data_IF_888212418475
#
_entry.id   IF_888212418475
#
_cell.length_a   1.000
_cell.length_b   1.000
_cell.length_c   1.000
_cell.angle_alpha   90.00
_cell.angle_beta   90.00
_cell.angle_gamma   90.00
#
_symmetry.space_group_name_H-M   'P 1'
#
loop_
_entity.id
_entity.type
_entity.pdbx_description
1 polymer ?
#
# COMPACT_ATOMS: atom_id res chain seq x y z
N UNK A 1 16.37 -2.27 -19.47
CA UNK A 1 15.94 -3.66 -19.26
C UNK A 1 14.87 -4.02 -19.92
N UNK A 2 14.99 -5.06 -20.91
CA UNK A 2 14.35 -5.70 -22.06
C UNK A 2 12.91 -6.03 -21.21
N UNK A 3 11.60 -5.23 -22.05
CA UNK A 3 10.02 -5.56 -21.43
C UNK A 3 9.79 -6.85 -22.06
N UNK A 4 10.49 -7.63 -22.21
CA UNK A 4 10.20 -8.89 -22.25
C UNK A 4 9.76 -9.82 -21.34
N UNK A 5 9.09 -10.87 -21.42
CA UNK A 5 8.34 -11.86 -20.92
C UNK A 5 9.48 -12.81 -20.40
N UNK A 6 9.90 -12.73 -18.91
CA UNK A 6 11.32 -14.06 -18.83
C UNK A 6 10.83 -14.85 -17.27
N UNK A 7 11.59 -15.97 -17.59
CA UNK A 7 11.86 -16.87 -16.83
C UNK A 7 12.50 -16.74 -15.37
N UNK A 8 12.09 -17.15 -14.44
CA UNK A 8 12.57 -16.60 -12.93
C UNK A 8 12.91 -18.21 -12.29
N UNK A 9 14.33 -18.67 -11.86
CA UNK A 9 14.25 -20.15 -11.74
C UNK A 9 14.65 -19.87 -10.18
N UNK A 10 14.44 -20.89 -9.51
CA UNK A 10 15.21 -20.87 -8.34
C UNK A 10 16.53 -21.00 -7.67
N UNK A 11 17.21 -20.43 -6.66
CA UNK A 11 18.72 -20.23 -6.54
C UNK A 11 18.94 -18.69 -7.38
N UNK A 12 18.42 -17.94 -7.67
CA UNK A 12 18.78 -16.84 -8.68
C UNK A 12 18.55 -15.60 -7.69
N UNK A 13 17.87 -15.48 -6.21
CA UNK A 13 18.02 -14.28 -5.88
C UNK A 13 19.36 -13.61 -5.28
N UNK A 14 19.80 -12.56 -5.67
CA UNK A 14 21.06 -12.34 -5.74
C UNK A 14 20.60 -10.67 -4.74
N UNK A 15 20.57 -10.63 -3.44
CA UNK A 15 21.08 -9.20 -2.44
C UNK A 15 21.01 -7.97 -3.37
N UNK A 16 22.03 -8.09 -3.97
CA UNK A 16 22.87 -6.67 -4.57
C UNK A 16 21.88 -6.55 -5.53
N UNK A 17 21.10 -7.08 -6.28
CA UNK A 17 20.03 -7.10 -7.52
C UNK A 17 18.58 -6.12 -6.83
N UNK A 18 18.32 -6.20 -5.83
CA UNK A 18 17.37 -6.48 -5.19
C UNK A 18 16.72 -5.77 -4.06
N UNK A 19 17.98 -5.39 -3.72
CA UNK A 19 17.97 -4.12 -2.51
C UNK A 19 18.78 -2.92 -2.75
N UNK A 20 18.65 -1.84 -2.42
CA UNK A 20 19.28 -0.24 -2.25
C UNK A 20 20.79 -0.98 -1.40
N UNK A 21 22.11 -0.56 -2.32
CA UNK A 21 22.78 -0.24 -1.89
C UNK A 21 22.92 0.06 0.42
N UNK A 22 22.25 0.81 0.41
CA UNK A 22 22.10 1.41 1.99
C UNK A 22 21.08 0.42 2.94
N UNK A 23 20.27 -0.22 2.26
CA UNK A 23 19.70 -0.96 2.88
C UNK A 23 20.33 -2.52 3.29
N UNK A 24 21.34 -3.13 1.75
CA UNK A 24 22.18 -4.12 2.13
C UNK A 24 23.31 -4.18 3.41
N UNK A 25 23.58 -2.55 4.15
CA UNK A 25 24.68 -2.13 5.02
C UNK A 25 23.60 -1.80 6.38
N UNK A 26 22.23 -1.65 6.00
CA UNK A 26 21.41 -1.38 7.35
C UNK A 26 21.36 -2.41 8.40
N UNK A 27 21.02 -2.17 9.45
CA UNK A 27 20.40 -2.88 10.66
C UNK A 27 19.25 -2.35 11.39
N UNK A 28 18.48 -3.24 11.55
CA UNK A 28 17.52 -2.93 11.92
C UNK A 28 17.34 -2.50 13.72
N UNK A 29 16.87 -1.15 14.00
CA UNK A 29 17.85 -0.32 15.58
C UNK A 29 17.21 -1.89 16.55
N UNK A 30 17.65 -2.47 17.55
CA UNK A 30 17.27 -3.46 18.75
C UNK A 30 15.91 -3.24 19.00
N UNK A 31 15.76 -1.56 19.49
CA UNK A 31 14.07 -1.07 19.91
C UNK A 31 13.41 -1.50 18.94
N UNK A 32 13.32 -1.18 17.52
CA UNK A 32 12.51 -1.66 16.52
C UNK A 32 12.00 -2.86 16.02
N UNK A 33 13.06 -3.58 16.09
CA UNK A 33 12.71 -5.02 16.22
C UNK A 33 12.21 -5.94 16.66
N UNK A 34 12.46 -5.56 18.06
CA UNK A 34 11.61 -6.16 19.57
C UNK A 34 10.20 -5.42 19.19
N UNK A 35 9.70 -4.37 18.75
CA UNK A 35 8.29 -4.36 18.35
C UNK A 35 7.82 -5.19 17.32
N UNK A 36 8.88 -5.31 16.19
CA UNK A 36 8.19 -6.32 15.15
C UNK A 36 7.98 -7.66 15.59
N UNK A 37 8.72 -8.10 16.23
CA UNK A 37 8.95 -9.45 17.14
C UNK A 37 7.67 -9.46 18.11
N UNK A 38 6.93 -8.53 18.28
CA UNK A 38 5.78 -8.61 19.28
C UNK A 38 4.48 -9.94 18.66
N UNK A 39 4.45 -10.55 19.26
CA UNK A 39 2.93 -11.25 19.38
C UNK A 39 1.56 -10.70 19.19
N UNK A 40 0.41 -11.00 18.58
CA UNK A 40 -0.62 -10.56 18.65
C UNK A 40 -1.04 -10.47 19.94
N UNK A 41 -0.88 -10.97 20.97
CA UNK A 41 -1.48 -10.76 22.36
C UNK A 41 -0.66 -9.86 22.82
N UNK A 42 0.44 -9.90 22.94
CA UNK A 42 1.49 -9.03 23.45
C UNK A 42 1.11 -7.43 22.53
N UNK A 43 0.72 -7.02 21.38
CA UNK A 43 0.03 -6.22 20.65
C UNK A 43 -1.00 -5.75 21.83
N UNK A 44 -2.24 -6.33 21.84
CA UNK A 44 -3.00 -6.36 22.14
C UNK A 44 -3.38 -6.02 23.53
N UNK A 45 -2.41 -6.58 24.56
CA UNK A 45 -2.42 -6.33 26.00
C UNK A 45 -1.75 -4.86 26.02
N UNK A 46 -0.78 -4.40 25.11
CA UNK A 46 0.31 -3.59 25.21
C UNK A 46 -0.82 -1.89 25.04
N UNK A 47 -1.53 -2.46 24.11
CA UNK A 47 -2.03 -1.28 22.98
C UNK A 47 -3.87 -1.01 24.00
N UNK A 48 -4.41 -2.46 24.81
CA UNK A 48 -5.23 -1.97 25.76
C UNK A 48 -4.87 -1.03 27.38
N UNK A 49 -3.14 -2.00 27.30
CA UNK A 49 -2.87 -0.67 28.63
C UNK A 49 -2.48 0.47 28.30
N UNK A 50 -2.16 1.04 27.48
CA UNK A 50 -2.30 2.32 26.95
C UNK A 50 -2.72 3.14 26.87
N UNK A 51 -3.91 2.47 26.40
CA UNK A 51 -5.47 2.74 25.57
C UNK A 51 -6.94 2.42 26.59
N UNK A 52 -6.84 2.80 27.57
CA UNK A 52 -7.51 1.92 28.80
C UNK A 52 -9.56 1.41 27.99
N UNK A 53 -9.59 2.24 26.80
CA UNK A 53 -10.85 2.63 26.76
C UNK A 53 -11.14 1.47 25.70
N UNK A 54 -10.03 1.03 25.17
CA UNK A 54 -10.40 0.10 24.03
C UNK A 54 -10.36 -1.76 25.04
N UNK A 55 -11.51 -2.12 24.14
CA UNK A 55 -11.62 -3.84 24.52
C UNK A 55 -10.78 -4.41 23.63
N UNK A 56 -9.90 -5.03 24.77
CA UNK A 56 -8.74 -5.63 23.90
C UNK A 56 -9.42 -6.75 23.46
N UNK A 57 -10.65 -7.80 23.52
CA UNK A 57 -10.97 -8.89 23.13
C UNK A 57 -11.32 -8.81 21.81
N UNK A 58 -11.95 -7.48 21.58
CA UNK A 58 -12.52 -7.11 20.35
C UNK A 58 -10.87 -6.49 19.51
N UNK A 59 -10.40 -6.17 19.67
CA UNK A 59 -8.92 -5.86 19.02
C UNK A 59 -8.00 -7.10 19.08
N UNK A 60 -7.68 -8.04 19.57
CA UNK A 60 -7.39 -9.26 18.91
C UNK A 60 -8.74 -10.36 18.03
N UNK A 61 -9.69 -10.35 18.37
CA UNK A 61 -10.62 -10.11 16.60
C UNK A 61 -10.68 -9.62 15.62
N UNK A 62 -10.18 -8.34 15.48
CA UNK A 62 -9.98 -7.87 14.51
C UNK A 62 -8.71 -7.57 14.00
N UNK A 63 -7.07 -8.23 14.59
CA UNK A 63 -6.11 -8.43 14.33
C UNK A 63 -6.09 -9.65 13.63
N UNK A 64 -7.14 -10.77 13.84
CA UNK A 64 -7.00 -11.69 13.25
C UNK A 64 -7.90 -12.37 12.47
N UNK A 65 -8.77 -10.83 12.59
CA UNK A 65 -9.67 -11.18 10.75
C UNK A 65 -9.12 -11.16 9.42
N UNK A 66 -8.82 -12.10 8.82
CA UNK A 66 -8.23 -12.28 7.61
C UNK A 66 -9.13 -11.75 6.67
N UNK A 67 -9.10 -10.72 5.94
CA UNK A 67 -9.30 -10.12 4.29
C UNK A 67 -9.88 -10.88 2.90
N UNK A 68 -10.40 -11.04 2.61
CA UNK A 68 -10.96 -11.43 1.27
C UNK A 68 -9.78 -10.86 0.33
N UNK A 69 -9.67 -9.86 -0.08
CA UNK A 69 -9.16 -9.33 -1.27
C UNK A 69 -8.15 -8.49 -0.77
N UNK A 70 -7.94 -8.03 0.32
CA UNK A 70 -6.55 -6.98 0.36
C UNK A 70 -6.22 -7.68 1.45
N UNK A 71 -5.05 -8.36 1.10
CA UNK A 71 -4.01 -8.92 1.83
C UNK A 71 -2.37 -8.27 2.01
N UNK A 72 -2.03 -7.67 1.68
CA UNK A 72 -0.84 -6.61 1.27
C UNK A 72 -1.47 -4.99 1.38
N UNK A 73 -0.73 -4.14 1.92
CA UNK A 73 -1.07 -2.99 1.86
C UNK A 73 0.42 -2.57 2.40
N UNK A 74 -0.17 -0.95 2.24
CA UNK A 74 0.81 0.19 3.16
C UNK A 74 0.31 1.27 3.79
N UNK A 75 0.76 1.75 4.66
CA UNK A 75 0.12 3.18 4.72
C UNK A 75 0.84 4.44 5.08
N UNK A 76 0.92 5.24 4.78
CA UNK A 76 1.77 6.72 4.54
C UNK A 76 0.78 7.19 6.08
N UNK A 77 1.95 7.23 7.07
CA UNK A 77 1.70 7.66 8.59
C UNK A 77 2.25 9.31 8.99
N UNK A 78 1.69 9.72 9.72
CA UNK A 78 2.25 11.32 10.24
C UNK A 78 2.54 11.07 12.15
N UNK A 79 3.26 11.08 12.50
CA UNK A 79 3.60 11.06 14.36
C UNK A 79 3.43 12.72 14.36
N UNK A 80 2.53 12.92 14.81
CA UNK A 80 1.58 14.23 15.50
C UNK A 80 2.02 14.31 16.84
N UNK A 81 1.99 15.69 17.31
CA UNK A 81 1.46 15.73 18.81
C UNK A 81 0.49 17.35 18.53
N UNK A 82 -0.65 17.17 19.36
CA UNK A 82 -2.01 17.54 19.15
C UNK A 82 -1.79 18.72 19.89
N UNK A 83 -2.51 20.38 19.61
CA UNK A 83 -2.24 21.29 21.12
C UNK A 83 -2.32 20.67 22.24
N UNK A 84 -3.49 19.89 22.96
CA UNK A 84 -3.20 19.51 24.57
C UNK A 84 -1.73 18.72 24.51
N UNK A 85 -0.97 18.33 23.40
CA UNK A 85 0.02 18.15 23.77
C UNK A 85 0.19 16.47 23.81
N UNK A 86 -1.15 15.61 23.19
CA UNK A 86 -0.85 14.04 22.86
C UNK A 86 -0.67 14.41 21.70
N UNK A 87 0.45 12.99 21.71
CA UNK A 87 1.47 12.42 20.92
C UNK A 87 0.23 11.17 19.79
N UNK A 88 -0.05 11.23 18.41
CA UNK A 88 -0.89 10.30 18.27
C UNK A 88 -0.62 10.15 16.24
N UNK A 89 -0.74 8.68 15.89
CA UNK A 89 -0.35 8.83 14.57
C UNK A 89 -1.35 8.92 13.79
N UNK A 90 -1.26 9.43 12.82
CA UNK A 90 -2.50 10.11 11.75
C UNK A 90 -2.09 9.39 10.47
N UNK A 91 -3.40 8.90 9.86
CA UNK A 91 -3.07 7.72 8.58
C UNK A 91 -3.36 8.93 7.33
N UNK A 92 -2.36 9.04 6.39
CA UNK A 92 -2.55 10.21 5.63
C UNK A 92 -3.42 9.49 3.98
N UNK A 93 -3.29 7.66 3.91
CA UNK A 93 -3.39 7.05 2.66
C UNK A 93 -3.13 6.01 2.58
N UNK A 94 -3.76 4.92 2.54
CA UNK A 94 -3.40 3.45 2.20
C UNK A 94 -3.10 3.24 1.29
N UNK A 95 -2.15 2.25 0.80
CA UNK A 95 -1.77 1.93 -0.61
C UNK A 95 -1.72 0.28 -0.55
N UNK A 96 -2.17 0.41 -2.04
CA UNK A 96 -2.87 -1.27 -2.64
C UNK A 96 -1.71 -2.23 -2.77
N UNK A 97 -0.63 -1.69 -3.18
CA UNK A 97 1.07 -2.30 -3.32
C UNK A 97 2.15 -1.39 -3.20
N UNK A 98 2.08 -0.98 -2.26
CA UNK A 98 3.59 -0.27 -1.41
C UNK A 98 4.83 -0.75 -2.17
N UNK A 99 5.36 0.08 -2.37
CA UNK A 99 7.18 -0.04 -2.70
C UNK A 99 7.72 0.10 -1.72
N UNK A 100 8.44 -0.77 -0.71
CA UNK A 100 9.51 -0.60 -0.19
C UNK A 100 10.54 -2.03 0.40
N UNK A 101 9.70 -2.99 -0.30
CA UNK A 101 11.08 -4.06 0.35
C UNK A 101 12.31 -4.37 -0.19
N UNK A 102 12.84 -3.47 -1.05
CA UNK A 102 14.23 -2.99 -1.35
C UNK A 102 14.55 -1.97 -0.40
N UNK A 103 14.06 -1.61 0.72
CA UNK A 103 14.89 -1.12 1.55
C UNK A 103 14.62 -1.02 2.45
N UNK A 104 14.33 -2.14 2.88
CA UNK A 104 14.15 -2.85 4.28
C UNK A 104 15.59 -3.31 5.01
N UNK A 105 16.35 -3.21 6.06
CA UNK A 105 17.14 -3.70 6.07
C UNK A 105 16.69 -5.64 7.15
N UNK A 106 17.89 -6.37 6.98
CA UNK A 106 17.66 -7.87 7.38
C UNK A 106 16.92 -7.65 8.49
N UNK A 107 16.10 -8.55 9.18
CA UNK A 107 15.42 -8.54 10.64
C UNK A 107 16.61 -9.25 11.31
N UNK A 108 16.81 -10.25 10.61
CA UNK A 108 18.51 -11.24 11.36
C UNK A 108 19.31 -11.53 10.62
N UNK A 109 20.01 -11.92 11.09
CA UNK A 109 21.65 -12.17 10.22
C UNK A 109 21.42 -13.72 9.38
N UNK A 110 21.68 -13.73 8.19
CA UNK A 110 21.32 -14.65 6.97
C UNK A 110 20.19 -14.80 6.46
N UNK A 111 19.27 -13.99 6.50
CA UNK A 111 18.25 -14.04 5.59
C UNK A 111 18.17 -12.91 4.55
N UNK A 112 18.49 -13.81 3.42
CA UNK A 112 18.62 -12.87 2.56
C UNK A 112 17.92 -12.21 1.63
N UNK A 113 16.17 -12.98 1.90
CA UNK A 113 15.45 -12.40 1.09
C UNK A 113 14.48 -11.48 2.06
N UNK A 114 14.92 -11.28 3.30
CA UNK A 114 14.37 -10.36 4.18
C UNK A 114 12.66 -9.64 4.02
N UNK A 115 12.43 -9.00 3.71
CA UNK A 115 10.81 -8.72 3.84
C UNK A 115 10.19 -8.83 2.56
N UNK A 116 10.89 -9.22 1.56
CA UNK A 116 10.25 -10.39 0.33
C UNK A 116 9.90 -11.65 0.97
N UNK A 117 10.55 -12.36 1.87
CA UNK A 117 10.17 -13.36 2.38
C UNK A 117 9.05 -13.46 3.17
N UNK A 118 8.66 -12.56 3.80
CA UNK A 118 7.60 -12.12 4.65
C UNK A 118 6.28 -11.81 3.83
N UNK A 119 6.65 -11.29 2.88
CA UNK A 119 5.27 -11.18 1.94
C UNK A 119 4.88 -12.63 1.49
N UNK A 120 5.93 -13.08 0.65
CA UNK A 120 5.59 -14.76 -0.17
C UNK A 120 5.12 -15.68 0.94
N UNK A 121 6.20 -15.70 1.43
CA UNK A 121 5.84 -17.19 2.76
C UNK A 121 4.46 -17.08 3.65
N UNK A 122 4.75 -16.03 4.30
CA UNK A 122 3.39 -15.51 5.10
C UNK A 122 2.46 -15.49 4.87
N UNK A 123 2.32 -14.61 3.53
CA UNK A 123 0.90 -13.99 3.14
C UNK A 123 0.75 -15.07 1.41
N UNK A 124 1.69 -14.98 0.55
CA UNK A 124 1.23 -15.51 -0.70
C UNK A 124 0.54 -16.61 -0.53
N UNK A 125 2.16 -17.64 -0.11
CA UNK A 125 2.22 -18.87 -0.13
C UNK A 125 0.88 -19.83 0.46
N UNK A 126 0.75 -18.99 1.42
CA UNK A 126 -0.33 -19.21 2.53
C UNK A 126 -1.70 -19.11 2.30
N UNK A 127 -1.49 -18.38 1.34
CA UNK A 127 -2.76 -18.00 0.75
C UNK A 127 -3.89 -18.59 -0.68
N UNK A 128 -2.60 -19.11 -1.14
CA UNK A 128 -2.49 -20.56 -2.25
C UNK A 128 -2.98 -21.67 -1.42
N UNK A 129 -2.42 -21.93 -0.62
CA UNK A 129 -2.01 -23.22 0.06
C UNK A 129 -3.38 -23.54 0.04
N UNK A 130 -3.97 -25.25 -0.08
CA UNK A 130 -5.05 -25.53 0.05
C UNK A 130 -6.28 -24.91 -0.59
N UNK A 131 -6.07 -24.26 -1.70
CA UNK A 131 -6.92 -23.47 -2.32
C UNK A 131 -7.23 -24.07 -3.66
N UNK A 132 -8.42 -24.29 -4.17
CA UNK A 132 -8.93 -24.72 -5.96
C UNK A 132 -8.56 -23.71 -6.68
N UNK A 133 -6.91 -24.40 -7.32
CA UNK A 133 -6.74 -22.85 -8.24
C UNK A 133 -6.64 -23.65 -9.67
N UNK A 134 -6.76 -23.24 -10.83
CA UNK A 134 -6.95 -23.48 -12.19
C UNK A 134 -5.70 -24.24 -12.83
N UNK A 135 -5.17 -25.27 -12.93
CA UNK A 135 -3.52 -25.81 -13.35
C UNK A 135 -2.33 -24.15 -14.08
N UNK A 136 -1.75 -24.44 -14.14
CA UNK A 136 -0.86 -23.01 -14.79
C UNK A 136 0.50 -23.34 -13.68
N UNK A 137 1.06 -22.09 -14.31
CA UNK A 137 1.98 -21.92 -13.54
C UNK A 137 1.80 -20.09 -12.53
N UNK A 138 2.97 -19.85 -11.87
CA UNK A 138 3.40 -19.03 -11.40
C UNK A 138 3.89 -17.54 -11.76
N UNK A 139 3.27 -16.87 -11.17
CA UNK A 139 3.48 -15.37 -11.86
C UNK A 139 3.68 -13.99 -11.54
N UNK A 140 4.63 -12.97 -11.91
CA UNK A 140 4.81 -11.96 -11.41
C UNK A 140 4.44 -10.85 -12.45
N UNK A 141 3.49 -9.94 -12.56
CA UNK A 141 2.80 -9.37 -13.43
C UNK A 141 3.08 -7.58 -13.02
N UNK A 142 3.85 -7.35 -13.77
CA UNK A 142 4.26 -5.72 -13.41
C UNK A 142 4.20 -5.11 -14.30
N UNK A 143 4.39 -3.34 -14.07
CA UNK A 143 4.42 -2.22 -14.82
C UNK A 143 5.27 -1.01 -14.58
N UNK A 144 6.38 -1.23 -13.30
CA UNK A 144 7.62 -0.38 -12.95
C UNK A 144 8.75 -1.23 -11.89
N UNK A 145 8.80 -0.31 -11.26
CA UNK A 145 10.08 -0.83 -10.29
C UNK A 145 10.58 -2.41 -10.20
N UNK A 146 11.36 -2.17 -10.97
CA UNK A 146 12.20 -3.63 -11.73
C UNK A 146 12.95 -4.50 -10.90
N UNK A 147 13.58 -3.67 -9.96
CA UNK A 147 14.43 -4.15 -9.13
C UNK A 147 13.40 -4.70 -7.85
N UNK A 148 12.60 -3.95 -7.29
CA UNK A 148 11.61 -4.94 -6.54
C UNK A 148 10.74 -5.79 -7.15
N UNK A 149 10.27 -6.00 -8.51
CA UNK A 149 9.74 -6.93 -8.81
C UNK A 149 10.19 -8.13 -9.21
N UNK A 150 11.37 -8.04 -9.60
CA UNK A 150 12.33 -8.93 -9.92
C UNK A 150 12.74 -9.79 -8.56
N UNK A 151 12.70 -8.90 -7.11
CA UNK A 151 13.14 -9.28 -5.69
C UNK A 151 11.84 -10.28 -5.44
N UNK A 152 10.95 -9.98 -6.18
CA UNK A 152 9.69 -10.79 -5.57
C UNK A 152 9.25 -12.10 -6.21
N UNK A 153 9.82 -12.11 -7.64
CA UNK A 153 10.28 -13.06 -8.58
C UNK A 153 10.75 -14.20 -7.78
N UNK A 154 12.25 -13.91 -7.47
CA UNK A 154 12.97 -14.87 -7.27
C UNK A 154 12.70 -15.26 -6.21
N UNK A 155 12.55 -14.36 -5.12
CA UNK A 155 12.00 -15.08 -3.68
C UNK A 155 10.52 -16.26 -3.77
N UNK A 156 9.78 -15.66 -4.23
CA UNK A 156 8.62 -16.60 -5.00
C UNK A 156 9.46 -17.81 -5.63
N UNK A 157 10.07 -18.21 -6.44
CA UNK A 157 11.31 -18.84 -7.12
C UNK A 157 11.68 -20.16 -5.77
N UNK A 158 12.59 -19.46 -5.31
CA UNK A 158 13.20 -20.09 -4.05
C UNK A 158 12.11 -20.60 -3.03
N UNK A 159 11.72 -20.17 -2.89
CA UNK A 159 10.43 -20.43 -1.43
C UNK A 159 9.14 -21.67 -1.82
N UNK A 160 8.94 -21.78 -3.54
CA UNK A 160 7.91 -22.27 -3.73
C UNK A 160 8.87 -23.31 -4.56
N UNK A 161 10.11 -23.31 -4.62
CA UNK A 161 10.82 -24.19 -5.69
C UNK A 161 10.15 -24.81 -7.28
N UNK A 162 9.72 -23.43 -7.22
CA UNK A 162 9.21 -23.75 -8.77
C UNK A 162 9.58 -22.41 -9.86
N UNK A 163 9.72 -22.80 -11.15
CA UNK A 163 10.15 -21.47 -12.02
C UNK A 163 8.96 -20.45 -11.99
N UNK A 164 9.07 -19.25 -12.07
CA UNK A 164 8.33 -18.10 -11.87
C UNK A 164 8.45 -17.18 -13.18
N UNK A 165 7.15 -16.58 -13.49
CA UNK A 165 7.44 -16.08 -14.55
C UNK A 165 7.15 -14.82 -14.45
N UNK A 166 8.08 -13.54 -14.91
CA UNK A 166 8.14 -12.26 -14.68
C UNK A 166 7.36 -11.65 -15.77
N UNK A 167 6.24 -10.77 -15.71
CA UNK A 167 5.22 -10.45 -16.95
C UNK A 167 4.74 -9.20 -16.86
N UNK A 168 5.31 -8.38 -18.11
CA UNK A 168 5.10 -7.03 -18.42
C UNK A 168 4.11 -6.74 -18.33
N UNK A 169 3.51 -5.62 -18.43
CA UNK A 169 1.89 -5.28 -18.12
C UNK A 169 1.78 -4.03 -18.11
N UNK A 170 2.83 -2.90 -19.35
CA UNK A 170 2.95 -1.45 -19.81
C UNK A 170 1.49 -1.21 -20.58
N UNK A 171 1.10 0.06 -19.91
CA UNK A 171 0.19 0.62 -20.95
C UNK A 171 1.02 1.12 -22.44
N UNK A 172 -0.26 0.93 -23.50
CA UNK A 172 0.24 1.42 -24.73
C UNK A 172 1.27 -0.23 -25.59
N UNK A 173 1.82 -0.69 -25.00
CA UNK A 173 2.44 -2.13 -25.62
C UNK A 173 1.74 -3.17 -25.54
N UNK A 174 1.89 -4.21 -26.83
CA UNK A 174 1.23 -5.21 -26.92
C UNK A 174 1.26 -6.26 -25.22
N UNK A 175 0.45 -6.46 -24.84
CA UNK A 175 0.32 -6.83 -23.43
C UNK A 175 0.26 -8.27 -23.85
N UNK A 176 1.35 -8.75 -22.77
CA UNK A 176 2.14 -10.03 -23.28
C UNK A 176 1.19 -11.55 -22.38
N UNK A 177 -0.34 -10.65 -21.70
CA UNK A 177 -1.53 -11.44 -20.93
C UNK A 177 -2.73 -11.46 -21.97
N UNK A 178 -3.55 -12.58 -21.91
CA UNK A 178 -4.79 -12.99 -22.46
C UNK A 178 -5.20 -13.30 -21.63
N UNK A 179 -7.14 -13.39 -21.59
CA UNK A 179 -7.94 -13.58 -20.62
C UNK A 179 -8.73 -14.77 -21.16
N UNK A 180 -8.90 -15.78 -20.65
CA UNK A 180 -9.20 -16.90 -21.83
C UNK A 180 -9.95 -17.78 -20.51
N UNK A 181 -11.98 -18.41 -20.93
CA UNK A 181 -12.22 -19.26 -19.75
C UNK A 181 -12.37 -18.34 -18.58
N UNK A 182 -11.87 -17.64 -18.30
CA UNK A 182 -11.68 -16.91 -16.81
C UNK A 182 -10.40 -17.11 -16.14
N UNK A 183 -9.12 -17.52 -17.10
CA UNK A 183 -8.14 -17.11 -16.22
C UNK A 183 -7.22 -16.36 -16.90
N UNK A 184 -6.17 -15.88 -16.57
CA UNK A 184 -5.08 -15.36 -17.15
C UNK A 184 -4.39 -16.42 -17.55
N UNK A 185 -3.64 -16.02 -18.98
CA UNK A 185 -2.40 -16.92 -19.81
C UNK A 185 -1.80 -15.46 -20.08
N UNK A 186 -0.30 -15.86 -19.65
CA UNK A 186 0.76 -15.03 -20.50
C UNK A 186 1.20 -15.83 -21.83
N UNK A 187 1.84 -14.77 -22.60
CA UNK A 187 2.44 -15.39 -24.07
C UNK A 187 3.70 -15.49 -24.09
N UNK A 188 4.69 -16.05 -24.13
CA UNK A 188 5.95 -15.77 -23.90
C UNK A 188 6.46 -15.63 -25.48
N UNK A 189 8.29 -15.89 -25.32
CA UNK A 189 8.84 -15.19 -26.47
C UNK A 189 8.54 -16.06 -27.54
N UNK A 190 8.36 -17.55 -27.71
CA UNK A 190 7.57 -18.48 -28.67
C UNK A 190 6.29 -18.53 -28.95
N UNK A 191 5.31 -17.28 -28.41
CA UNK A 191 3.97 -17.48 -28.85
C UNK A 191 3.56 -18.55 -27.75
N UNK A 192 3.39 -19.22 -27.48
CA UNK A 192 3.06 -20.25 -26.38
C UNK A 192 2.43 -19.06 -25.54
N UNK A 193 0.59 -19.40 -25.56
CA UNK A 193 -0.05 -19.34 -24.14
C UNK A 193 -0.09 -20.14 -23.12
N UNK A 194 0.53 -19.52 -22.51
CA UNK A 194 0.43 -20.68 -20.71
C UNK A 194 -0.63 -19.99 -19.54
N UNK A 195 -1.31 -20.98 -18.85
CA UNK A 195 -2.22 -20.46 -17.88
C UNK A 195 -1.21 -20.19 -16.74
N UNK A 196 -1.78 -19.36 -15.80
CA UNK A 196 -1.35 -18.28 -14.88
C UNK A 196 -2.44 -18.71 -13.45
N UNK A 197 -2.11 -19.89 -12.76
CA UNK A 197 -2.68 -20.24 -11.68
C UNK A 197 -2.55 -19.17 -10.10
N UNK A 198 -1.81 -18.41 -10.01
CA UNK A 198 -1.79 -17.54 -8.76
C UNK A 198 -0.41 -16.37 -9.27
N UNK A 199 -0.76 -15.34 -9.45
CA UNK A 199 0.25 -14.02 -9.35
C UNK A 199 -0.23 -13.20 -8.50
N UNK A 200 1.40 -12.56 -8.25
CA UNK A 200 1.32 -11.19 -7.28
C UNK A 200 1.64 -9.98 -8.47
N UNK A 201 0.66 -9.23 -8.42
CA UNK A 201 0.17 -7.95 -9.16
C UNK A 201 1.00 -6.89 -8.62
N UNK A 202 1.87 -6.48 -9.24
CA UNK A 202 2.20 -5.09 -9.17
C UNK A 202 2.19 -4.30 -10.06
N UNK A 203 0.51 -3.93 -10.65
CA UNK A 203 0.47 -2.66 -11.71
C UNK A 203 -0.54 -1.57 -10.94
N UNK A 204 0.24 -0.92 -11.34
CA UNK A 204 0.27 0.11 -10.24
C UNK A 204 0.20 1.80 -10.94
N UNK A 205 0.63 1.54 -12.30
CA UNK A 205 0.42 3.11 -13.36
C UNK A 205 -0.87 2.86 -13.87
N UNK A 206 -1.42 4.24 -14.68
CA UNK A 206 -2.75 4.36 -14.94
C UNK A 206 -2.66 3.43 -16.38
N UNK A 207 -3.47 2.92 -17.11
CA UNK A 207 -5.12 2.44 -16.52
C UNK A 207 -4.83 1.11 -15.78
N UNK A 208 -5.42 1.41 -14.58
CA UNK A 208 -5.25 0.53 -13.11
C UNK A 208 -5.67 -1.18 -13.99
N UNK A 209 -6.93 -1.10 -14.62
CA UNK A 209 -7.89 -2.28 -15.08
C UNK A 209 -7.27 -3.06 -16.10
N UNK A 210 -6.17 -2.51 -16.27
CA UNK A 210 -5.39 -4.10 -17.70
C UNK A 210 -5.48 -5.33 -17.46
N UNK A 211 -5.95 -5.65 -16.15
CA UNK A 211 -5.98 -6.90 -15.94
C UNK A 211 -7.59 -6.82 -15.08
N UNK A 212 -8.32 -8.09 -15.04
CA UNK A 212 -9.80 -8.28 -15.43
C UNK A 212 -10.06 -8.58 -13.76
N UNK A 213 -11.48 -7.53 -13.40
CA UNK A 213 -11.97 -7.39 -11.65
C UNK A 213 -12.04 -8.89 -11.16
N UNK A 214 -12.61 -10.09 -11.75
CA UNK A 214 -13.31 -11.54 -11.78
C UNK A 214 -12.15 -12.23 -12.45
N UNK A 215 -11.51 -13.25 -11.69
CA UNK A 215 -10.50 -14.12 -12.24
C UNK A 215 -10.97 -15.50 -11.70
N UNK A 216 -10.63 -16.80 -11.99
CA UNK A 216 -9.82 -18.22 -11.81
C UNK A 216 -8.45 -18.17 -11.37
N UNK A 217 -7.53 -17.68 -11.75
CA UNK A 217 -6.73 -17.20 -10.99
C UNK A 217 -6.20 -16.23 -10.29
N UNK A 218 -5.48 -16.71 -9.16
CA UNK A 218 -5.36 -16.24 -7.97
C UNK A 218 -4.47 -14.83 -8.29
N UNK A 219 -4.90 -13.77 -7.83
CA UNK A 219 -4.44 -12.62 -8.19
C UNK A 219 -4.11 -12.02 -6.85
N UNK A 220 -3.20 -11.88 -5.76
CA UNK A 220 -2.66 -10.70 -4.89
C UNK A 220 -3.25 -9.69 -5.11
N UNK A 221 -3.58 -9.19 -4.18
CA UNK A 221 -4.13 -7.76 -4.18
C UNK A 221 -4.66 -7.72 -5.72
N UNK A 222 -5.77 -8.04 -5.87
CA UNK A 222 -6.48 -8.26 -7.30
C UNK A 222 -6.85 -6.59 -7.52
N UNK A 223 -7.24 -6.69 -9.19
CA UNK A 223 -7.57 -5.24 -9.35
C UNK A 223 -8.44 -4.53 -9.10
N UNK A 224 -9.51 -5.36 -8.30
CA UNK A 224 -10.58 -4.31 -7.40
C UNK A 224 -10.22 -4.11 -6.20
N UNK A 225 -9.06 -4.55 -5.47
CA UNK A 225 -8.28 -4.15 -4.37
C UNK A 225 -7.81 -2.43 -4.77
N UNK A 226 -7.32 -2.46 -6.00
CA UNK A 226 -6.74 -1.60 -6.78
C UNK A 226 -7.94 0.21 -6.79
N UNK A 227 -8.96 -0.85 -7.45
CA UNK A 227 -10.08 0.38 -7.80
C UNK A 227 -10.80 0.74 -6.86
N UNK A 228 -10.98 -0.24 -5.76
CA UNK A 228 -11.96 0.01 -4.42
C UNK A 228 -10.85 1.14 -3.66
N UNK A 229 -10.00 0.97 -3.71
CA UNK A 229 -8.90 1.45 -2.41
C UNK A 229 -7.64 2.14 -2.53
N UNK A 230 -6.87 1.15 -2.52
CA UNK A 230 -5.33 1.75 -3.49
C UNK A 230 -4.93 2.73 -4.25
N UNK A 231 -6.62 3.45 -5.26
CA UNK A 231 -6.03 3.96 -6.15
C UNK A 231 -7.21 4.95 -6.16
N UNK A 232 -8.55 4.67 -5.11
CA UNK A 232 -9.18 5.82 -4.78
C UNK A 232 -9.81 6.19 -3.56
N UNK A 233 -8.80 7.34 -3.49
CA UNK A 233 -8.98 8.15 -2.61
C UNK A 233 -10.45 8.58 -1.57
N UNK A 234 -11.07 8.57 -1.77
CA UNK A 234 -12.84 8.75 -1.81
C UNK A 234 -13.12 7.37 -1.27
N UNK A 235 -13.40 6.90 -1.73
CA UNK A 235 -13.54 5.21 -1.26
C UNK A 235 -12.86 5.14 0.31
N UNK A 236 -11.44 5.00 -0.15
CA UNK A 236 -10.51 5.21 1.58
C UNK A 236 -10.82 5.58 2.41
N UNK A 237 -11.22 6.89 2.03
CA UNK A 237 -11.70 8.21 3.35
C UNK A 237 -13.23 7.56 4.08
N UNK A 238 -14.03 6.62 3.00
CA UNK A 238 -15.48 6.51 3.18
C UNK A 238 -15.27 5.15 4.31
N UNK A 239 -14.09 4.44 3.91
CA UNK A 239 -14.00 3.39 4.52
C UNK A 239 -13.18 3.70 5.94
N UNK A 240 -12.47 4.44 5.94
CA UNK A 240 -11.93 5.12 7.49
C UNK A 240 -13.22 5.41 8.36
N UNK A 241 -14.01 5.87 7.96
CA UNK A 241 -15.30 6.58 8.36
C UNK A 241 -16.33 5.63 9.02
N UNK A 242 -16.37 4.55 8.13
CA UNK A 242 -17.17 3.37 8.23
C UNK A 242 -16.87 2.60 9.22
N UNK A 243 -15.20 2.14 9.27
CA UNK A 243 -14.91 1.51 10.38
C UNK A 243 -14.47 2.53 11.74
N UNK A 244 -14.42 3.98 11.76
CA UNK A 244 -14.41 4.43 13.00
C UNK A 244 -15.96 4.55 13.84
N UNK A 245 -17.03 4.49 13.06
CA UNK A 245 -18.49 4.52 13.31
C UNK A 245 -18.67 3.22 13.60
N UNK A 246 -18.00 1.61 12.91
CA UNK A 246 -18.45 0.68 13.58
C UNK A 246 -18.03 0.48 14.85
N UNK A 247 -16.48 1.34 15.34
CA UNK A 247 -15.95 0.58 15.85
C UNK A 247 -15.94 1.59 17.39
N UNK A 248 -16.57 2.54 17.33
CA UNK A 248 -16.61 3.69 18.54
C UNK A 248 -16.77 3.28 19.50
N UNK A 249 -17.85 2.22 19.69
CA UNK A 249 -18.00 1.53 20.91
C UNK A 249 -17.27 0.71 21.92
N UNK A 250 -16.02 0.42 20.81
CA UNK A 250 -15.31 -0.61 21.01
C UNK A 250 -13.62 -0.05 21.11
N UNK A 251 -13.64 1.30 21.66
CA UNK A 251 -12.79 2.68 22.09
C UNK A 251 -11.63 2.49 20.96
N UNK A 252 -11.79 2.31 19.70
CA UNK A 252 -10.80 1.35 18.44
C UNK A 252 -11.06 3.08 17.72
N UNK A 253 -10.15 3.35 16.84
CA UNK A 253 -10.47 4.24 16.17
C UNK A 253 -9.41 4.66 15.15
N UNK A 254 -9.28 4.62 13.95
CA UNK A 254 -8.32 5.53 13.04
C UNK A 254 -8.23 6.77 13.11
N UNK A 255 -6.95 7.44 13.64
CA UNK A 255 -7.06 9.26 13.16
C UNK A 255 -6.69 9.28 12.05
N UNK A 256 -7.96 10.49 10.94
CA UNK A 256 -7.40 10.69 9.60
C UNK A 256 -7.48 12.02 10.15
N UNK A 257 -6.82 13.27 8.68
CA UNK A 257 -7.22 14.60 8.84
C UNK A 257 -8.47 14.71 8.61
N UNK A 258 -9.27 15.94 9.11
CA UNK A 258 -10.52 16.48 9.01
C UNK A 258 -10.79 16.49 7.63
N UNK A 259 -11.85 15.47 6.56
CA UNK A 259 -11.65 15.50 4.91
C UNK A 259 -13.46 15.44 5.10
N UNK A 260 -13.09 16.53 3.86
CA UNK A 260 -14.68 16.72 2.92
C UNK A 260 -14.45 16.31 1.61
N UNK A 261 -15.17 15.13 1.15
CA UNK A 261 -15.47 14.50 0.18
C UNK A 261 -16.81 14.89 -1.02
N UNK A 262 -16.33 15.00 -1.68
CA UNK A 262 -17.34 15.33 -2.84
C UNK A 262 -17.07 16.71 -3.36
N UNK A 263 -16.16 17.31 -3.12
CA UNK A 263 -16.10 19.25 -2.78
C UNK A 263 -16.26 19.63 -4.85
N UNK A 264 -17.03 20.30 -4.88
CA UNK A 264 -16.59 20.70 -6.23
C UNK A 264 -15.45 22.06 -5.93
N UNK A 265 -15.18 22.23 -7.34
CA UNK A 265 -14.03 23.50 -7.38
C UNK A 265 -14.40 24.42 -6.53
N UNK A 266 -15.60 25.00 -7.08
CA UNK A 266 -16.21 26.16 -6.49
C UNK A 266 -16.72 26.26 -5.29
N UNK A 267 -16.34 25.18 -4.60
CA UNK A 267 -16.63 24.94 -2.77
C UNK A 267 -15.41 25.08 -2.23
N UNK A 268 -14.03 24.65 -2.54
CA UNK A 268 -12.64 25.02 -2.33
C UNK A 268 -12.46 25.54 -1.25
N UNK A 269 -12.36 26.86 -1.85
CA UNK A 269 -11.80 28.53 -0.88
C UNK A 269 -13.47 28.45 0.02
N UNK A 270 -13.90 28.00 0.59
CA UNK A 270 -14.77 28.34 1.43
C UNK A 270 -14.30 26.66 2.53
N UNK A 271 -13.72 25.46 2.29
CA UNK A 271 -13.55 24.98 2.85
C UNK A 271 -12.05 25.11 3.08
N UNK A 272 -11.12 25.73 2.56
CA UNK A 272 -9.98 25.73 2.91
C UNK A 272 -10.30 26.97 4.08
N UNK A 273 -10.50 28.21 3.90
CA UNK A 273 -11.12 29.15 4.83
C UNK A 273 -11.52 28.42 6.24
N UNK A 274 -12.39 27.07 6.18
CA UNK A 274 -12.73 26.33 7.49
C UNK A 274 -11.20 26.19 7.83
N UNK A 275 -10.78 25.49 7.11
CA UNK A 275 -9.44 25.30 8.02
C UNK A 275 -8.42 25.78 8.20
N UNK A 276 -8.52 26.90 8.37
CA UNK A 276 -7.92 27.94 9.09
C UNK A 276 -6.54 28.44 7.73
N UNK A 277 -7.24 28.18 6.21
CA UNK A 277 -6.41 28.80 5.41
C UNK A 277 -5.01 27.86 5.31
N UNK A 278 -5.14 26.66 5.69
CA UNK A 278 -4.28 25.40 5.37
C UNK A 278 -5.23 24.15 4.99
N UNK A 279 -4.65 24.12 4.04
CA UNK A 279 -5.55 22.50 3.41
C UNK A 279 -4.61 22.00 2.28
N UNK A 280 -4.85 20.34 2.02
CA UNK A 280 -4.66 19.35 0.98
C UNK A 280 -5.58 19.18 0.17
N UNK A 281 -5.88 19.35 -1.14
CA UNK A 281 -6.93 19.09 -2.03
C UNK A 281 -5.96 17.82 -2.66
N UNK A 282 -6.95 16.70 -3.05
CA UNK A 282 -6.39 15.60 -3.69
C UNK A 282 -7.85 15.09 -4.64
N UNK A 283 -7.38 14.59 -6.11
CA UNK A 283 -8.19 14.19 -6.89
C UNK A 283 -8.43 13.08 -6.76
N UNK A 284 -9.69 12.68 -6.61
CA UNK A 284 -10.45 11.12 -6.34
C UNK A 284 -9.30 9.97 -7.21
N UNK A 285 -9.10 9.84 -7.92
CA UNK A 285 -7.94 8.83 -8.28
C UNK A 285 -6.59 9.26 -8.38
N UNK A 286 -5.89 9.06 -8.14
CA UNK A 286 -4.35 9.65 -8.63
C UNK A 286 -3.16 8.62 -7.68
N UNK A 287 -2.30 8.86 -7.90
CA UNK A 287 -0.80 8.14 -7.47
C UNK A 287 0.13 8.14 -7.80
N UNK A 288 0.92 8.06 -6.73
CA UNK A 288 2.34 8.75 -6.32
C UNK A 288 2.67 10.57 -6.19
N UNK A 289 1.81 10.69 -5.63
CA UNK A 289 1.74 12.44 -5.46
C UNK A 289 1.14 13.25 -5.91
N UNK A 290 1.03 12.48 -7.65
CA UNK A 290 0.42 13.14 -8.64
C UNK A 290 -1.35 13.71 -8.21
N UNK A 291 -2.01 15.37 -8.18
CA UNK A 291 -3.06 15.42 -8.26
C UNK A 291 -3.35 15.46 -6.65
N UNK A 292 -2.13 16.22 -5.48
CA UNK A 292 -2.17 16.03 -4.49
C UNK A 292 -1.36 17.78 -4.58
N UNK A 293 -2.36 18.72 -3.87
CA UNK A 293 -2.16 19.99 -4.33
C UNK A 293 -1.97 20.72 -2.67
N UNK A 294 -1.33 21.08 -1.98
CA UNK A 294 -1.39 21.73 -0.66
C UNK A 294 -1.38 23.30 -0.69
N UNK A 295 -2.10 23.80 0.04
CA UNK A 295 -2.34 25.09 0.15
C UNK A 295 -1.99 25.58 1.33
N UNK A 296 -1.36 26.49 1.61
CA UNK A 296 -1.08 26.71 2.58
C UNK A 296 -0.98 28.83 2.85
N UNK A 297 -1.31 29.40 1.47
CA UNK A 297 -1.52 30.89 1.27
C UNK A 297 -2.60 30.48 0.53
N UNK A 298 -2.97 32.51 -0.02
CA UNK A 298 -3.99 32.86 -1.02
C UNK A 298 -3.17 32.37 -2.63
N UNK A 299 -2.05 32.84 -2.65
CA UNK A 299 -1.40 32.65 -4.06
C UNK A 299 -1.52 31.22 -4.71
N UNK A 300 -1.57 30.30 -4.01
CA UNK A 300 -1.32 28.58 -4.34
C UNK A 300 -2.85 28.42 -4.17
N UNK A 301 -4.14 28.93 -3.38
CA UNK A 301 -5.25 28.49 -3.40
C UNK A 301 -5.50 29.15 -4.97
N UNK A 302 -5.10 30.54 -5.14
CA UNK A 302 -5.45 31.38 -6.38
C UNK A 302 -5.32 30.68 -7.64
N UNK A 303 -3.91 29.89 -7.47
CA UNK A 303 -3.29 29.29 -8.53
C UNK A 303 -3.80 28.23 -9.09
N UNK A 304 -4.38 27.18 -8.06
CA UNK A 304 -5.70 26.25 -7.92
C UNK A 304 -6.61 26.79 -8.63
N UNK A 305 -7.03 27.78 -8.28
CA UNK A 305 -8.37 28.04 -8.71
C UNK A 305 -8.60 28.49 -10.20
N UNK A 306 -7.47 28.88 -11.07
CA UNK A 306 -7.09 29.01 -12.21
C UNK A 306 -6.90 27.80 -13.20
N UNK A 307 -6.58 26.67 -12.54
CA UNK A 307 -5.94 25.29 -13.10
C UNK A 307 -7.14 24.59 -13.90
N UNK A 308 -7.06 23.81 -14.50
CA UNK A 308 -7.92 22.76 -15.50
C UNK A 308 -7.77 21.10 -15.24
N UNK A 309 -8.50 20.86 -14.55
CA UNK A 309 -8.42 19.56 -14.00
C UNK A 309 -9.45 18.42 -14.75
N UNK A 310 -8.96 16.83 -15.04
CA UNK A 310 -10.21 16.02 -15.59
C UNK A 310 -10.78 15.32 -14.48
N UNK A 311 -11.01 16.41 -13.14
CA UNK A 311 -11.87 15.83 -12.36
C UNK A 311 -12.95 17.00 -11.92
N UNK A 312 -14.54 17.02 -11.44
CA UNK A 312 -15.26 17.97 -11.00
C UNK A 312 -15.43 17.84 -9.34
N UNK A 313 -14.74 16.86 -8.65
CA UNK A 313 -15.12 16.88 -7.80
C UNK A 313 -13.46 16.38 -6.72
N UNK A 314 -13.41 17.00 -5.74
CA UNK A 314 -11.96 16.64 -4.98
C UNK A 314 -12.28 16.20 -3.46
N UNK A 315 -11.07 15.82 -2.85
CA UNK A 315 -11.19 15.51 -1.70
C UNK A 315 -10.56 16.75 -1.05
N UNK A 316 -11.02 17.24 0.21
CA UNK A 316 -10.28 18.26 0.59
C UNK A 316 -10.11 18.17 2.26
N UNK A 317 -8.94 18.07 2.55
CA UNK A 317 -8.51 17.89 3.92
C UNK A 317 -7.93 18.93 4.28
N UNK A 318 -8.11 19.24 5.69
CA UNK A 318 -7.00 19.67 6.72
C UNK A 318 -5.81 19.46 6.43
N UNK A 319 -4.57 20.27 6.64
CA UNK A 319 -2.86 20.37 6.44
C UNK A 319 -2.77 19.72 7.68
N UNK A 320 -1.59 18.77 8.22
CA UNK A 320 -1.31 18.15 9.10
C UNK A 320 0.20 18.78 9.04
N UNK A 321 0.29 19.66 10.45
CA UNK A 321 1.67 20.04 11.17
C UNK A 321 1.74 21.10 10.72
N UNK A 322 0.90 21.78 10.31
CA UNK A 322 1.18 23.68 10.01
C UNK A 322 1.21 24.30 11.29
N UNK A 323 0.99 24.08 12.10
CA UNK A 323 0.34 24.61 14.00
C UNK A 323 2.05 24.91 14.43
N UNK A 324 2.24 26.46 14.59
CA UNK A 324 3.90 26.64 15.11
C UNK A 324 3.42 26.19 16.18
N UNK A 325 4.63 25.64 16.67
CA UNK A 325 5.23 25.01 18.21
C UNK A 325 6.69 25.65 19.14
N UNK A 326 6.52 25.39 20.52
CA UNK A 326 7.63 25.90 20.52
C UNK A 326 8.08 25.17 21.92
N UNK A 327 9.13 24.75 22.43
CA UNK A 327 10.09 23.94 23.38
C UNK A 327 10.09 24.58 24.62
N UNK A 328 10.16 24.73 25.46
CA UNK A 328 10.73 24.79 26.16
C UNK A 328 12.01 24.10 27.08
N UNK A 329 13.50 24.45 26.81
CA UNK A 329 14.37 23.92 27.61
C UNK A 329 14.86 24.18 28.60
N UNK A 330 15.33 23.30 29.64
CA UNK A 330 16.07 23.95 30.43
C UNK A 330 16.81 25.55 30.62
N UNK A 331 17.23 25.93 30.00
CA UNK A 331 17.89 26.75 29.46
C UNK A 331 17.09 28.05 29.30
N UNK A 332 15.39 27.69 29.58
CA UNK A 332 14.91 28.96 28.67
C UNK A 332 13.99 28.63 27.52
N UNK A 333 13.58 29.67 26.65
CA UNK A 333 12.76 29.72 25.56
C UNK A 333 13.69 29.32 24.38
#
# INVERSE_FOLDING_TARGET
MSRSVRLVKPGCFEPEEHFYPKALNAQIHPMVAHFFNLDHDRIVQRYAYLNPKVDGKSLSQLLNRSTKFFHWGGADLFYVTTEQGNRQMVVLETNSCPSGQKSMPPKSDGDEHRGYRSLIEDSFLTLIKGKRLPKGVLAVIYDKNPMEVTGYAATLADLSREDVWLVPCFDQEKNPIVYRDGVLHLINEENEEIPIRACLRYVTQKPWNRLPVVTKTFVYNSTLVCLAGGRNKLVASKAYDLFNASTRKLGLKINTPETVEGVGKLEIPMWVDRFGGFAVIKNPYSNAGQGVYTITNSDELEEFMKGEYDYDQFIVQSLIGHAKWSSQTEQGK
#
